data_IF_126477593535
#
_entry.id   IF_126477593535
#
_cell.length_a   1.000
_cell.length_b   1.000
_cell.length_c   1.000
_cell.angle_alpha   90.00
_cell.angle_beta   90.00
_cell.angle_gamma   90.00
#
_symmetry.space_group_name_H-M   'P 1'
#
loop_
_entity.id
_entity.type
_entity.pdbx_description
1 polymer ?
#
# COMPACT_ATOMS: atom_id res chain seq x y z
N UNK A 1 24.04 -2.23 -2.28
CA UNK A 1 23.13 -3.10 -1.75
C UNK A 1 22.61 -3.80 -2.86
N UNK A 2 22.18 -5.24 -2.37
CA UNK A 2 21.70 -5.82 -3.32
C UNK A 2 20.21 -5.54 -4.62
N UNK A 3 20.24 -5.58 -5.75
CA UNK A 3 19.19 -5.23 -6.03
C UNK A 3 17.79 -5.84 -5.55
N UNK A 4 17.38 -6.68 -4.92
CA UNK A 4 16.24 -7.52 -4.76
C UNK A 4 15.92 -6.59 -3.22
N UNK A 5 16.45 -6.24 -2.74
CA UNK A 5 16.80 -5.80 -0.89
C UNK A 5 16.43 -4.13 -1.84
N UNK A 6 16.95 -3.07 -2.44
CA UNK A 6 16.43 -2.38 -2.95
C UNK A 6 14.71 -1.98 -3.47
N UNK A 7 14.94 -2.87 -4.63
CA UNK A 7 13.29 -2.91 -4.80
C UNK A 7 12.24 -3.12 -3.36
N UNK A 8 12.84 -4.43 -2.59
CA UNK A 8 11.65 -4.06 -1.41
C UNK A 8 11.77 -3.12 -0.53
N UNK A 9 12.58 -2.56 -0.02
CA UNK A 9 12.93 -1.17 0.54
C UNK A 9 12.55 -0.16 -0.18
N UNK A 10 12.32 0.21 -1.67
CA UNK A 10 11.80 1.19 -2.20
C UNK A 10 9.99 1.20 -2.22
N UNK A 11 9.57 0.26 -2.75
CA UNK A 11 8.23 -0.82 -2.44
C UNK A 11 7.72 -0.27 -0.89
N UNK A 12 8.36 -0.78 -0.34
CA UNK A 12 7.78 -0.73 1.04
C UNK A 12 8.15 0.54 1.69
N UNK A 13 8.50 1.65 1.18
CA UNK A 13 8.57 2.75 1.76
C UNK A 13 7.26 3.82 1.24
N UNK A 14 6.94 3.08 -0.02
CA UNK A 14 5.95 3.81 -0.63
C UNK A 14 4.43 3.59 0.10
N UNK A 15 4.58 2.20 -0.02
CA UNK A 15 3.47 1.44 0.96
C UNK A 15 2.77 2.14 2.64
N UNK A 16 4.61 2.27 3.30
CA UNK A 16 4.52 3.09 4.22
C UNK A 16 4.22 4.46 4.66
N UNK A 17 4.35 5.12 3.72
CA UNK A 17 4.12 6.40 3.51
C UNK A 17 3.11 6.66 2.94
N UNK A 18 2.15 6.34 2.10
CA UNK A 18 1.22 6.09 1.67
C UNK A 18 -0.24 5.61 2.42
N UNK A 19 0.56 4.45 3.09
CA UNK A 19 -0.33 3.94 4.27
C UNK A 19 -0.04 4.88 5.94
N UNK A 20 0.61 5.76 5.99
CA UNK A 20 0.43 6.47 6.95
C UNK A 20 -0.21 8.40 6.51
N UNK A 21 -0.39 8.43 5.39
CA UNK A 21 -0.73 9.59 4.52
C UNK A 21 -2.26 9.28 5.26
N UNK A 22 -2.86 7.75 4.84
CA UNK A 22 -4.60 6.93 4.89
C UNK A 22 -4.88 7.12 5.86
N UNK A 23 -3.64 6.46 7.03
CA UNK A 23 -4.33 6.30 8.21
C UNK A 23 -4.39 8.01 9.16
N UNK A 24 -3.53 8.99 8.55
CA UNK A 24 -3.44 9.97 9.52
C UNK A 24 -5.10 11.26 8.71
N UNK A 25 -5.03 11.28 7.30
CA UNK A 25 -5.10 11.96 6.59
C UNK A 25 -6.42 11.43 5.57
N UNK A 26 -6.97 10.82 5.59
CA UNK A 26 -7.62 9.64 4.93
C UNK A 26 -8.63 10.34 3.87
N UNK A 27 -9.28 10.99 4.13
CA UNK A 27 -10.09 12.44 3.23
C UNK A 27 -9.52 13.34 1.83
N UNK A 28 -8.09 13.71 2.86
CA UNK A 28 -7.41 14.57 1.91
C UNK A 28 -6.70 13.85 1.23
N UNK A 29 -6.38 12.62 1.42
CA UNK A 29 -5.55 11.57 0.48
C UNK A 29 -6.17 11.06 -0.28
N UNK A 30 -7.65 10.66 -0.33
CA UNK A 30 -8.91 10.48 -1.16
C UNK A 30 -9.12 11.90 -2.08
N UNK A 31 -9.34 12.58 -1.44
CA UNK A 31 -9.13 14.20 -1.95
C UNK A 31 -8.19 14.04 -3.53
N UNK A 32 -6.75 13.72 -3.16
CA UNK A 32 -5.55 13.94 -3.49
C UNK A 32 -5.64 13.03 -4.79
N UNK A 33 -5.80 11.58 -4.97
CA UNK A 33 -5.70 10.39 -5.42
C UNK A 33 -7.01 10.47 -6.52
N UNK A 34 -8.24 10.42 -5.65
CA UNK A 34 -9.11 9.71 -6.49
C UNK A 34 -10.36 11.59 -6.67
N UNK A 35 -9.80 12.33 -6.67
CA UNK A 35 -11.14 13.47 -6.24
C UNK A 35 -11.76 13.20 -5.96
N UNK A 36 -12.17 12.57 -5.19
CA UNK A 36 -13.29 11.83 -4.27
C UNK A 36 -13.26 11.57 -3.16
N UNK A 37 -13.90 12.05 -1.77
CA UNK A 37 -13.72 11.35 -0.88
C UNK A 37 -14.92 10.70 -0.04
N UNK A 38 -15.09 9.47 0.94
CA UNK A 38 -16.45 8.96 1.71
C UNK A 38 -16.74 10.44 2.46
N UNK A 39 -18.18 10.24 2.05
CA UNK A 39 -18.68 11.61 2.70
C UNK A 39 -19.12 10.71 4.28
N UNK A 40 -19.27 9.46 4.55
CA UNK A 40 -19.51 8.62 5.80
C UNK A 40 -18.66 8.63 6.63
N UNK A 41 -18.97 8.86 7.94
CA UNK A 41 -17.44 8.83 8.99
C UNK A 41 -17.74 6.87 8.90
N UNK A 42 -18.40 5.94 8.35
CA UNK A 42 -18.03 4.66 8.42
C UNK A 42 -17.07 4.21 6.91
N UNK A 43 -17.18 4.78 5.94
CA UNK A 43 -16.76 5.15 4.84
C UNK A 43 -15.25 5.20 5.03
N UNK A 44 -14.64 6.77 5.95
CA UNK A 44 -13.61 7.06 6.17
C UNK A 44 -12.81 6.32 7.20
N UNK A 45 -13.34 5.35 7.89
CA UNK A 45 -13.33 4.42 8.95
C UNK A 45 -12.40 3.27 8.06
N UNK A 46 -13.43 2.56 6.86
CA UNK A 46 -13.14 1.69 6.21
C UNK A 46 -11.64 1.89 5.54
N UNK A 47 -11.74 3.19 4.74
CA UNK A 47 -10.20 3.31 4.06
C UNK A 47 -9.22 3.68 4.82
N UNK A 48 -9.32 4.06 6.46
CA UNK A 48 -8.03 4.16 7.40
C UNK A 48 -7.76 2.68 7.18
N UNK A 49 -8.78 1.82 7.62
CA UNK A 49 -8.43 0.43 7.95
C UNK A 49 -7.47 -0.15 6.63
N UNK A 50 -7.95 -0.06 5.30
CA UNK A 50 -7.30 -0.27 4.26
C UNK A 50 -6.79 0.17 3.52
N UNK A 51 -6.78 1.31 3.00
CA UNK A 51 -5.53 2.26 2.27
C UNK A 51 -4.60 2.78 3.37
N UNK A 52 -5.05 2.73 4.49
CA UNK A 52 -4.53 3.39 5.77
C UNK A 52 -3.54 2.03 6.80
N UNK A 53 -3.89 1.11 7.29
CA UNK A 53 -3.09 0.36 8.12
C UNK A 53 -2.93 -1.23 7.43
N UNK A 54 -3.43 -1.08 6.42
CA UNK A 54 -3.18 -2.54 5.68
C UNK A 54 -1.76 -2.01 4.75
N UNK A 55 -2.17 -0.79 3.99
CA UNK A 55 -0.99 -0.60 3.46
C UNK A 55 0.57 -0.34 4.32
N UNK A 56 0.09 0.27 5.00
CA UNK A 56 1.35 0.72 6.26
C UNK A 56 1.85 -0.83 6.88
N UNK A 57 1.42 -2.01 6.67
CA UNK A 57 1.89 -3.30 7.36
C UNK A 57 2.23 -3.94 6.06
N UNK A 58 2.08 -3.73 4.98
CA UNK A 58 2.27 -4.00 3.96
C UNK A 58 4.07 -3.45 3.83
N UNK A 59 3.95 -2.63 3.49
CA UNK A 59 5.00 -1.61 3.68
C UNK A 59 6.10 -2.10 4.82
N UNK A 60 6.19 -2.55 6.00
CA UNK A 60 6.55 -2.76 7.07
C UNK A 60 6.91 -4.13 6.95
N UNK A 61 5.99 -5.21 5.87
CA UNK A 61 6.60 -6.24 5.76
C UNK A 61 7.90 -6.62 4.88
N UNK A 62 7.45 -5.75 4.02
CA UNK A 62 8.81 -5.47 2.57
C UNK A 62 9.91 -4.95 3.25
N UNK A 63 9.95 -4.15 4.31
CA UNK A 63 11.22 -3.81 5.13
C UNK A 63 11.75 -4.88 5.86
N UNK A 64 11.06 -5.55 6.14
CA UNK A 64 11.18 -7.16 7.49
C UNK A 64 11.89 -8.18 5.89
N UNK A 65 11.49 -8.18 4.81
CA UNK A 65 12.04 -9.21 4.01
C UNK A 65 13.06 -8.35 3.57
N UNK A 66 13.43 -7.23 2.94
CA UNK A 66 14.38 -6.51 2.90
C UNK A 66 15.48 -7.04 3.95
N UNK A 67 15.59 -6.26 5.01
CA UNK A 67 16.34 -7.05 6.08
C UNK A 67 16.96 -8.07 6.70
N UNK A 68 15.54 -8.66 6.46
CA UNK A 68 16.27 -10.39 6.72
C UNK A 68 16.49 -11.13 5.47
N UNK A 69 16.73 -10.67 4.40
CA UNK A 69 17.14 -11.38 3.30
C UNK A 69 16.06 -12.37 2.49
N UNK A 70 14.82 -12.05 3.29
CA UNK A 70 13.74 -13.30 2.33
C UNK A 70 13.13 -12.59 1.44
N UNK A 71 14.19 -12.37 0.33
CA UNK A 71 14.06 -11.77 -1.13
C UNK A 71 12.91 -12.35 -1.90
N UNK A 72 13.09 -13.49 -1.63
CA UNK A 72 11.51 -14.28 -2.94
C UNK A 72 10.34 -14.41 -2.20
N UNK A 73 10.39 -14.28 -0.67
CA UNK A 73 8.87 -14.20 -0.10
C UNK A 73 8.28 -12.39 -0.89
N UNK A 74 9.53 -11.54 -0.18
CA UNK A 74 8.91 -10.24 -0.26
C UNK A 74 8.58 -9.89 -1.61
N UNK A 75 9.20 -10.80 -2.82
CA UNK A 75 9.12 -10.52 -4.34
C UNK A 75 7.69 -10.80 -4.80
N UNK A 76 7.72 -11.68 -4.51
CA UNK A 76 6.14 -12.77 -4.44
C UNK A 76 4.97 -11.80 -4.19
N UNK A 77 5.10 -11.40 -2.50
CA UNK A 77 4.12 -11.01 -2.10
C UNK A 77 4.10 -9.37 -2.88
N UNK A 78 4.97 -8.60 -3.27
CA UNK A 78 5.05 -7.00 -3.79
C UNK A 78 3.72 -7.94 -5.27
N UNK A 79 4.61 -9.03 -5.83
CA UNK A 79 4.25 -9.19 -6.95
C UNK A 79 2.25 -9.67 -7.07
N UNK A 80 1.86 -10.01 -6.11
CA UNK A 80 1.16 -10.83 -5.76
C UNK A 80 0.08 -9.53 -5.60
N UNK A 81 0.45 -8.66 -5.07
CA UNK A 81 -0.19 -7.35 -4.26
C UNK A 81 -0.73 -6.93 -5.23
N UNK A 82 0.27 -5.72 -6.17
CA UNK A 82 0.22 -5.07 -6.92
C UNK A 82 -0.67 -5.46 -7.88
N UNK A 83 0.12 -6.93 -8.53
CA UNK A 83 -1.36 -7.63 -9.91
C UNK A 83 -2.83 -7.51 -9.08
N UNK A 84 -3.06 -7.76 -8.07
CA UNK A 84 -4.41 -7.80 -7.55
C UNK A 84 -4.79 -6.02 -7.58
N UNK A 85 -3.98 -5.17 -6.96
CA UNK A 85 -4.18 -3.85 -6.88
C UNK A 85 -4.52 -3.31 -8.52
N UNK A 86 -3.86 -3.47 -9.68
CA UNK A 86 -4.05 -3.44 -11.14
C UNK A 86 -5.22 -4.45 -11.37
N UNK A 87 -5.48 -5.56 -10.86
CA UNK A 87 -7.07 -6.10 -11.60
C UNK A 87 -7.97 -5.59 -11.05
N UNK A 88 -8.38 -5.21 -9.66
CA UNK A 88 -9.51 -4.36 -8.85
C UNK A 88 -9.44 -2.99 -9.82
N UNK A 89 -8.26 -2.38 -10.10
CA UNK A 89 -8.37 -0.87 -10.42
C UNK A 89 -9.04 -1.59 -12.29
N UNK A 90 -8.41 -2.29 -13.18
CA UNK A 90 -9.19 -2.83 -14.48
C UNK A 90 -10.79 -3.05 -14.44
N UNK A 91 -10.83 -4.26 -13.31
CA UNK A 91 -12.61 -3.96 -13.21
C UNK A 91 -13.40 -2.98 -12.91
N UNK A 92 -12.71 -1.93 -12.03
CA UNK A 92 -13.62 -0.80 -11.88
C UNK A 92 -13.40 0.33 -13.12
N UNK A 93 -13.11 0.03 -13.92
CA UNK A 93 -12.51 1.10 -15.28
C UNK A 93 -13.66 0.54 -16.24
N UNK A 94 -13.77 -1.03 -16.31
CA UNK A 94 -15.02 -1.83 -17.32
C UNK A 94 -16.10 -1.30 -16.90
#
# INVERSE_FOLDING_TARGET
MKFPSFLLWANGLLFALFGAGFLILPAQMAMLVTESAPASPGGLTDMRATYGGLSLGIGLFLGHCARTGAFRSGLLASLLMLSSAALGRLLGIL
#
